data_IF_713364948559
#
_entry.id   IF_713364948559
#
_cell.length_a   1.000
_cell.length_b   1.000
_cell.length_c   1.000
_cell.angle_alpha   90.00
_cell.angle_beta   90.00
_cell.angle_gamma   90.00
#
_symmetry.space_group_name_H-M   'P 1'
#
loop_
_entity.id
_entity.type
_entity.pdbx_description
1 polymer ?
#
# COMPACT_ATOMS: atom_id res chain seq x y z
N UNK A 1 -11.25 -1.20 5.35
CA UNK A 1 -10.22 -1.09 4.53
C UNK A 1 -9.73 -1.73 2.74
N UNK A 2 -9.72 -3.39 2.77
CA UNK A 2 -10.57 -4.29 1.42
C UNK A 2 -11.85 -3.02 0.73
N UNK A 3 -12.81 -3.33 1.53
CA UNK A 3 -14.33 -2.92 0.97
C UNK A 3 -13.78 -1.27 0.50
N UNK A 4 -13.40 -0.35 1.08
CA UNK A 4 -13.49 0.91 1.19
C UNK A 4 -12.37 1.08 0.01
N UNK A 5 -11.37 0.13 -0.14
CA UNK A 5 -10.84 0.07 -1.10
C UNK A 5 -10.87 0.06 -2.49
N UNK A 6 -12.17 -0.71 -2.71
CA UNK A 6 -12.89 -1.34 -3.70
C UNK A 6 -13.52 -0.64 -4.37
N UNK A 7 -14.15 -0.10 -3.73
CA UNK A 7 -15.58 1.08 -4.03
C UNK A 7 -15.26 2.61 -4.67
N UNK A 8 -13.60 3.00 -3.89
CA UNK A 8 -13.13 4.17 -4.22
C UNK A 8 -12.30 3.51 -5.77
N UNK A 9 -12.05 2.64 -5.75
CA UNK A 9 -11.70 2.72 -7.20
C UNK A 9 -12.15 2.30 -8.56
N UNK A 10 -13.64 2.07 -8.11
CA UNK A 10 -14.97 2.18 -9.03
C UNK A 10 -15.28 3.53 -9.25
N UNK A 11 -14.54 4.68 -8.38
CA UNK A 11 -15.19 6.52 -8.70
C UNK A 11 -13.81 6.50 -9.67
N UNK A 12 -13.94 7.91 -10.40
CA UNK A 12 -13.52 8.66 -11.85
C UNK A 12 -12.60 9.53 -10.71
N UNK A 13 -13.24 10.16 -9.69
CA UNK A 13 -12.57 11.09 -8.41
C UNK A 13 -12.99 10.11 -7.23
N UNK A 14 -12.12 9.50 -6.74
CA UNK A 14 -12.40 9.02 -5.24
C UNK A 14 -12.19 9.63 -4.26
N UNK A 15 -11.55 11.26 -4.72
CA UNK A 15 -11.13 11.85 -3.14
C UNK A 15 -12.39 12.99 -3.56
N UNK A 16 -13.38 12.76 -4.34
CA UNK A 16 -14.86 13.79 -3.59
C UNK A 16 -15.68 13.29 -3.58
N UNK A 17 -16.05 11.75 -4.38
CA UNK A 17 -17.27 10.67 -3.87
C UNK A 17 -17.35 10.41 -2.44
N UNK A 18 -18.76 10.16 -1.65
CA UNK A 18 -18.93 9.45 -0.80
C UNK A 18 -19.16 8.08 -1.08
N UNK A 19 -18.86 7.11 -0.78
CA UNK A 19 -19.09 6.03 -0.17
C UNK A 19 -20.17 5.83 0.46
N UNK A 20 -21.59 5.05 0.66
CA UNK A 20 -22.57 4.89 1.11
C UNK A 20 -22.61 3.31 1.29
N UNK A 21 -23.00 2.90 2.42
CA UNK A 21 -22.86 1.46 2.40
C UNK A 21 -23.82 1.16 3.56
N UNK A 22 -24.55 -0.12 2.97
CA UNK A 22 -25.65 -0.76 3.77
C UNK A 22 -25.26 -1.91 4.92
N UNK A 23 -25.03 -1.97 6.01
CA UNK A 23 -25.12 -3.15 6.75
C UNK A 23 -25.47 -4.22 6.43
N UNK A 24 -26.37 -4.73 6.29
CA UNK A 24 -27.10 -5.43 5.65
C UNK A 24 -26.39 -6.52 3.94
N UNK A 25 -25.88 -5.06 3.43
CA UNK A 25 -25.22 -5.37 1.93
C UNK A 25 -23.99 -6.52 2.50
N UNK A 26 -22.85 -5.59 3.72
CA UNK A 26 -21.82 -5.94 3.81
C UNK A 26 -21.72 -7.62 4.74
N UNK A 27 -23.36 -7.47 5.60
CA UNK A 27 -23.37 -9.34 6.08
C UNK A 27 -23.43 -10.22 5.30
N UNK A 28 -24.09 -9.84 3.84
CA UNK A 28 -23.97 -10.67 2.60
C UNK A 28 -22.64 -10.70 2.24
N UNK A 29 -21.88 -9.75 1.90
CA UNK A 29 -20.43 -9.55 1.26
C UNK A 29 -19.66 -10.18 2.09
N UNK A 30 -19.28 -10.35 3.38
CA UNK A 30 -18.59 -10.71 4.43
C UNK A 30 -19.26 -12.46 4.61
N UNK A 31 -20.23 -12.87 4.04
CA UNK A 31 -20.76 -14.01 4.24
C UNK A 31 -21.45 -14.26 5.87
N UNK A 32 -21.61 -13.23 6.30
CA UNK A 32 -22.40 -13.33 8.07
C UNK A 32 -23.66 -14.27 7.62
N UNK A 33 -24.42 -13.56 6.65
CA UNK A 33 -25.78 -14.32 6.49
C UNK A 33 -26.04 -16.07 7.14
N UNK A 34 -25.38 -16.15 6.54
CA UNK A 34 -24.97 -18.41 6.80
C UNK A 34 -24.66 -18.06 8.81
N UNK A 35 -24.51 -17.23 9.19
CA UNK A 35 -24.15 -17.49 10.26
C UNK A 35 -25.43 -17.45 11.80
N UNK A 36 -25.83 -18.55 12.26
CA UNK A 36 -26.74 -18.71 12.83
C UNK A 36 -26.54 -18.32 14.55
N UNK A 37 -24.90 -18.48 14.53
CA UNK A 37 -24.52 -18.02 16.21
C UNK A 37 -24.62 -16.50 16.87
N UNK A 38 -25.19 -15.38 15.79
CA UNK A 38 -24.94 -14.17 15.98
C UNK A 38 -26.27 -13.70 15.59
N UNK A 39 -27.16 -12.77 16.19
CA UNK A 39 -28.12 -12.12 15.69
C UNK A 39 -27.62 -11.19 14.51
N UNK A 40 -28.89 -10.66 13.74
CA UNK A 40 -28.55 -9.56 13.03
C UNK A 40 -27.91 -8.32 13.42
N UNK A 41 -28.80 -7.65 14.50
CA UNK A 41 -28.44 -6.72 15.49
C UNK A 41 -26.79 -6.81 15.69
N UNK A 42 -26.49 -7.72 16.58
CA UNK A 42 -24.89 -8.16 16.77
C UNK A 42 -23.93 -7.80 15.49
N UNK A 43 -24.67 -8.46 14.50
CA UNK A 43 -23.78 -8.80 13.16
C UNK A 43 -23.35 -6.98 12.73
N UNK A 44 -24.76 -5.91 13.09
CA UNK A 44 -24.83 -4.74 12.65
C UNK A 44 -23.38 -4.13 13.24
N UNK A 45 -23.97 -4.41 14.65
CA UNK A 45 -22.99 -3.35 15.55
C UNK A 45 -21.34 -4.14 15.49
N UNK A 46 -20.99 -5.18 15.11
CA UNK A 46 -19.88 -5.48 15.14
C UNK A 46 -19.15 -4.82 13.44
N UNK A 47 -20.33 -5.23 12.41
CA UNK A 47 -19.35 -3.95 11.37
C UNK A 47 -19.35 -2.77 11.60
N UNK A 48 -19.76 -1.80 12.11
CA UNK A 48 -19.97 -0.62 13.14
C UNK A 48 -18.65 -0.61 13.79
N UNK A 49 -18.63 -1.32 14.67
CA UNK A 49 -17.13 -1.30 15.64
C UNK A 49 -16.01 -1.33 14.48
N UNK A 50 -16.01 -2.63 13.41
CA UNK A 50 -14.73 -2.47 12.49
C UNK A 50 -14.97 -1.60 11.67
N UNK A 51 -15.64 -0.98 11.23
CA UNK A 51 -15.73 0.81 10.19
C UNK A 51 -15.09 1.60 11.32
N UNK A 52 -15.51 1.97 12.31
CA UNK A 52 -14.54 2.76 13.61
C UNK A 52 -13.36 2.69 13.90
N UNK A 53 -13.15 1.13 13.49
CA UNK A 53 -11.45 1.12 14.00
C UNK A 53 -10.60 1.13 12.56
N UNK A 54 -11.23 1.27 11.58
CA UNK A 54 -10.83 1.27 10.34
C UNK A 54 -10.61 2.62 10.02
N UNK A 55 -11.50 3.70 10.86
CA UNK A 55 -11.68 5.29 10.17
C UNK A 55 -11.16 5.66 11.42
N UNK A 56 -10.65 5.25 12.18
CA UNK A 56 -9.64 5.44 13.28
C UNK A 56 -7.99 5.56 12.50
N UNK A 57 -7.49 4.72 11.82
CA UNK A 57 -6.22 4.27 10.78
C UNK A 57 -5.91 6.40 10.42
N UNK A 58 -4.44 6.38 10.45
CA UNK A 58 -4.51 7.56 10.10
C UNK A 58 -2.81 7.49 9.22
N UNK A 59 -2.92 8.33 8.13
CA UNK A 59 -1.28 7.98 7.41
C UNK A 59 -0.65 9.06 7.00
N UNK A 60 0.60 8.95 7.35
CA UNK A 60 1.56 9.85 7.33
C UNK A 60 2.05 10.08 6.27
N UNK A 61 2.32 11.31 5.18
CA UNK A 61 2.59 11.00 4.23
C UNK A 61 3.91 12.33 4.04
N UNK A 62 4.57 11.44 3.35
CA UNK A 62 6.12 12.63 3.11
C UNK A 62 6.08 12.51 1.50
N UNK A 63 6.23 13.51 1.18
CA UNK A 63 6.20 14.27 -0.15
C UNK A 63 7.66 14.71 -0.14
N UNK A 64 8.68 14.48 -0.82
CA UNK A 64 10.21 14.92 -0.95
C UNK A 64 10.39 15.16 -2.09
N UNK A 65 11.03 16.83 -2.62
CA UNK A 65 11.51 16.80 -3.55
C UNK A 65 13.08 17.23 -3.44
N UNK A 66 13.19 16.42 -4.20
CA UNK A 66 14.67 15.83 -4.16
C UNK A 66 15.64 17.18 -4.97
N UNK A 67 14.88 17.72 -5.58
CA UNK A 67 15.75 19.07 -6.73
C UNK A 67 15.26 20.17 -6.14
N UNK A 68 14.10 20.25 -5.08
CA UNK A 68 13.95 21.51 -4.36
C UNK A 68 14.56 21.07 -2.66
N UNK A 69 15.75 20.27 -2.42
CA UNK A 69 15.96 20.22 -1.19
C UNK A 69 14.87 20.50 0.00
N UNK A 70 13.16 19.93 -0.47
CA UNK A 70 11.82 20.29 0.22
C UNK A 70 11.77 19.24 0.90
N UNK A 71 11.18 18.45 2.42
CA UNK A 71 9.95 17.90 2.26
C UNK A 71 8.91 18.10 2.72
N UNK A 72 8.22 18.04 3.00
CA UNK A 72 6.72 18.09 3.75
C UNK A 72 5.97 16.44 3.79
N UNK A 73 5.86 16.90 5.48
CA UNK A 73 4.94 15.28 5.88
C UNK A 73 3.80 15.88 7.06
N UNK A 74 3.11 15.58 6.23
CA UNK A 74 1.28 15.64 6.39
C UNK A 74 1.13 14.19 6.98
N UNK A 75 0.01 14.61 8.39
CA UNK A 75 -0.78 13.21 8.86
C UNK A 75 -2.34 13.45 8.50
N UNK A 76 -2.80 12.47 8.24
CA UNK A 76 -4.29 12.94 8.14
C UNK A 76 -5.20 11.32 8.01
N UNK A 77 -6.17 11.61 7.71
CA UNK A 77 -7.04 10.53 8.28
C UNK A 77 -6.76 9.27 6.79
N UNK A 78 -6.93 8.12 6.95
CA UNK A 78 -7.03 7.27 6.14
C UNK A 78 -7.98 7.01 4.95
N UNK A 79 -9.37 7.48 6.05
CA UNK A 79 -11.00 7.30 5.38
C UNK A 79 -11.55 8.53 6.89
N UNK A 80 -12.51 9.28 6.41
CA UNK A 80 -13.53 9.70 6.69
C UNK A 80 -14.23 9.36 7.37
N UNK A 81 -15.16 8.67 8.02
CA UNK A 81 -16.09 8.31 8.77
C UNK A 81 -17.23 9.90 8.60
N UNK A 82 -17.87 9.98 7.74
CA UNK A 82 -19.18 11.12 7.90
C UNK A 82 -20.23 10.88 8.73
N UNK A 83 -20.89 9.76 8.47
CA UNK A 83 -22.32 9.43 9.16
C UNK A 83 -22.03 7.46 9.48
N UNK A 84 -22.45 7.47 10.64
CA UNK A 84 -22.20 5.77 11.01
C UNK A 84 -24.29 5.82 11.87
N UNK A 85 -25.39 5.38 11.33
CA UNK A 85 -26.54 5.16 11.96
C UNK A 85 -27.10 4.22 11.85
N UNK A 86 -27.42 3.74 13.08
CA UNK A 86 -28.26 2.54 13.57
C UNK A 86 -29.63 2.81 13.28
N UNK A 87 -30.64 1.99 12.56
CA UNK A 87 -31.96 1.83 12.48
C UNK A 87 -32.51 0.63 13.19
N UNK A 88 -33.56 0.84 13.63
CA UNK A 88 -33.79 -0.59 14.06
C UNK A 88 -35.45 0.12 15.14
N UNK A 89 -35.85 -1.05 15.36
CA UNK A 89 -37.67 -0.72 16.53
C UNK A 89 -36.92 -0.62 17.73
N UNK A 90 -37.85 0.89 18.79
CA UNK A 90 -37.44 0.54 20.24
C UNK A 90 -38.07 -0.46 21.13
N UNK A 91 -37.12 -1.10 21.78
CA UNK A 91 -37.73 -1.92 22.67
C UNK A 91 -38.42 -1.22 24.07
N UNK A 92 -39.72 -1.79 24.20
CA UNK A 92 -40.18 -1.38 25.52
C UNK A 92 -39.53 -2.17 26.92
N UNK A 93 -38.84 -1.29 27.69
CA UNK A 93 -38.21 -2.18 29.10
C UNK A 93 -39.46 -1.58 29.95
N UNK A 94 -39.75 -2.53 30.82
CA UNK A 94 -40.27 -2.12 32.19
C UNK A 94 -39.45 -1.85 33.42
N UNK A 95 -39.17 -1.36 33.89
CA UNK A 95 -37.86 -0.91 34.72
C UNK A 95 -38.70 -1.94 36.19
N UNK A 96 -37.84 -3.08 36.63
CA UNK A 96 -38.54 -3.83 37.47
C UNK A 96 -38.59 -3.62 38.84
N UNK A 97 -37.49 -2.23 39.22
CA UNK A 97 -37.72 -1.41 40.25
C UNK A 97 -39.09 -0.24 40.71
N UNK A 98 -39.60 -0.37 39.44
CA UNK A 98 -40.83 0.93 39.41
C UNK A 98 -41.48 0.01 38.57
N UNK A 99 -42.07 -0.87 38.46
CA UNK A 99 -43.49 -1.05 37.85
C UNK A 99 -44.60 -0.25 37.44
N UNK A 100 -44.87 0.43 36.71
CA UNK A 100 -45.21 1.81 35.74
C UNK A 100 -44.54 2.69 35.27
N UNK A 101 -43.30 2.32 35.03
CA UNK A 101 -42.18 3.58 34.25
C UNK A 101 -42.24 2.81 33.12
N UNK A 102 -43.12 3.07 31.71
CA UNK A 102 -42.44 2.01 30.69
C UNK A 102 -41.52 3.39 29.99
N UNK A 103 -40.29 3.03 29.92
CA UNK A 103 -39.07 3.20 29.21
C UNK A 103 -38.72 2.88 27.62
N UNK A 104 -38.63 3.78 26.69
CA UNK A 104 -38.61 2.62 25.26
C UNK A 104 -36.95 3.29 25.25
N UNK A 105 -36.29 2.00 25.18
CA UNK A 105 -34.70 1.77 24.67
C UNK A 105 -34.57 1.45 23.45
N UNK A 106 -33.37 1.83 23.06
CA UNK A 106 -33.36 1.71 21.53
C UNK A 106 -33.20 -0.57 21.59
N UNK A 107 -33.91 -0.97 20.46
CA UNK A 107 -33.72 -2.44 20.50
C UNK A 107 -32.59 -2.69 19.79
N UNK A 108 -32.59 -4.12 19.34
CA UNK A 108 -31.90 -4.21 18.62
C UNK A 108 -31.79 -3.86 17.37
N UNK A 109 -30.59 -3.26 16.63
CA UNK A 109 -30.73 -2.51 15.22
C UNK A 109 -31.23 -3.49 14.39
N UNK A 110 -31.98 -3.61 13.21
CA UNK A 110 -32.72 -3.86 12.14
C UNK A 110 -31.16 -3.55 10.65
N UNK A 111 -30.66 -1.97 10.50
CA UNK A 111 -30.19 -1.99 9.69
C UNK A 111 -28.83 -0.81 10.45
N UNK A 112 -27.93 -0.86 9.75
CA UNK A 112 -26.83 0.23 9.89
C UNK A 112 -26.76 0.92 8.54
N UNK A 113 -26.36 2.26 8.37
CA UNK A 113 -26.17 3.11 7.29
C UNK A 113 -24.66 3.54 7.66
N UNK A 114 -23.55 3.37 6.74
CA UNK A 114 -22.05 4.11 6.53
C UNK A 114 -22.13 4.88 5.67
N UNK A 115 -21.65 6.05 6.07
CA UNK A 115 -21.11 7.01 5.25
C UNK A 115 -19.82 7.25 5.14
N UNK A 116 -19.04 7.12 4.47
CA UNK A 116 -17.24 7.24 4.68
C UNK A 116 -16.62 7.87 3.17
N UNK A 117 -16.01 8.68 3.80
CA UNK A 117 -14.70 9.14 2.23
C UNK A 117 -13.17 9.30 2.22
N UNK A 118 -12.70 8.80 1.08
CA UNK A 118 -11.26 8.81 1.49
C UNK A 118 -10.93 9.92 2.24
N UNK A 119 -9.44 9.97 2.59
CA UNK A 119 -8.91 11.29 3.50
C UNK A 119 -8.30 11.80 2.41
N UNK A 120 -7.76 13.09 2.77
CA UNK A 120 -7.19 14.09 1.84
C UNK A 120 -5.78 13.63 1.38
N UNK A 121 -5.41 12.45 1.94
CA UNK A 121 -4.18 12.15 1.50
C UNK A 121 -4.47 11.57 -0.15
N UNK A 122 -5.81 10.83 -0.84
CA UNK A 122 -6.38 10.87 -1.96
C UNK A 122 -5.95 11.86 -2.80
N UNK A 123 -6.05 12.40 -2.87
CA UNK A 123 -6.21 14.07 -3.51
C UNK A 123 -4.35 14.54 -4.23
N UNK A 124 -3.84 14.13 -3.24
CA UNK A 124 -2.18 14.30 -3.44
C UNK A 124 -1.57 12.86 -4.10
N UNK A 125 -2.26 11.84 -4.10
CA UNK A 125 -1.31 10.66 -4.87
C UNK A 125 -2.50 10.42 -5.99
N UNK A 126 -3.84 10.40 -6.17
CA UNK A 126 -5.10 9.99 -6.77
C UNK A 126 -4.95 11.24 -8.18
N UNK A 127 -4.75 12.66 -7.17
CA UNK A 127 -4.91 13.85 -8.30
C UNK A 127 -3.74 14.49 -8.56
N UNK A 128 -2.48 13.53 -8.78
CA UNK A 128 -1.68 14.17 -9.26
C UNK A 128 -1.49 13.76 -10.95
N UNK A 129 -0.96 14.62 -12.09
CA UNK A 129 -0.72 14.91 -13.38
C UNK A 129 -0.06 13.34 -13.72
N UNK A 130 0.56 13.39 -12.64
CA UNK A 130 1.62 11.52 -12.99
C UNK A 130 0.45 10.24 -13.10
N UNK A 131 0.41 10.14 -14.23
CA UNK A 131 -0.64 8.98 -14.29
C UNK A 131 -0.51 7.29 -13.74
N UNK A 132 1.00 7.05 -13.94
CA UNK A 132 1.37 5.97 -13.03
C UNK A 132 0.85 5.79 -11.62
N UNK A 133 0.80 6.83 -11.11
CA UNK A 133 0.65 6.82 -9.97
C UNK A 133 -0.52 6.54 -9.29
N UNK A 134 -2.04 7.00 -10.23
CA UNK A 134 -3.26 6.75 -10.32
C UNK A 134 -3.26 5.16 -10.36
N UNK A 135 -2.83 4.56 -11.74
CA UNK A 135 -3.07 3.20 -12.42
C UNK A 135 -2.47 2.39 -10.94
N UNK A 136 -1.13 2.48 -9.97
CA UNK A 136 -0.78 1.70 -9.12
C UNK A 136 -1.81 1.41 -8.29
N UNK A 137 -2.64 2.30 -7.62
CA UNK A 137 -3.32 2.67 -6.56
C UNK A 137 -5.04 1.87 -6.83
N UNK A 138 -5.42 2.07 -7.94
CA UNK A 138 -6.33 1.23 -8.92
C UNK A 138 -6.52 -0.17 -8.99
N UNK A 139 -5.53 -0.28 -9.54
CA UNK A 139 -4.75 -2.03 -8.97
C UNK A 139 -4.46 -2.77 -7.78
N UNK A 140 -4.67 -2.33 -6.95
CA UNK A 140 -4.62 -2.49 -5.62
C UNK A 140 -6.48 -2.74 -5.26
N UNK A 141 -7.52 -2.10 -5.71
CA UNK A 141 -8.60 -1.85 -5.51
C UNK A 141 -9.43 -3.32 -6.16
N UNK A 142 -8.64 -3.31 -7.40
CA UNK A 142 -9.40 -4.68 -8.09
C UNK A 142 -8.90 -5.79 -7.58
N UNK A 143 -7.38 -5.76 -7.05
CA UNK A 143 -7.00 -6.92 -6.22
C UNK A 143 -8.04 -7.19 -4.90
N UNK A 144 -7.95 -6.13 -4.20
CA UNK A 144 -8.60 -6.17 -3.51
C UNK A 144 -10.47 -6.75 -3.38
N UNK A 145 -10.90 -6.50 -4.64
CA UNK A 145 -12.61 -7.00 -4.89
C UNK A 145 -12.59 -8.49 -5.20
N UNK A 146 -11.47 -8.80 -6.01
CA UNK A 146 -11.41 -10.41 -6.29
C UNK A 146 -10.88 -10.87 -4.89
N UNK A 147 -10.12 -10.54 -3.91
CA UNK A 147 -10.05 -11.78 -3.06
C UNK A 147 -11.40 -11.03 -2.06
N UNK A 148 -11.73 -10.05 -1.81
CA UNK A 148 -13.14 -10.43 -1.18
C UNK A 148 -14.13 -11.39 -1.62
N UNK A 149 -14.53 -11.41 -2.84
CA UNK A 149 -15.23 -12.80 -3.55
C UNK A 149 -14.79 -14.01 -2.95
N UNK A 150 -13.56 -14.39 -1.82
CA UNK A 150 -13.65 -15.90 -1.41
C UNK A 150 -14.42 -15.80 -0.09
N UNK A 151 -15.02 -16.61 0.00
CA UNK A 151 -15.56 -17.18 1.56
C UNK A 151 -14.60 -17.32 2.41
N UNK A 152 -14.16 -16.56 3.70
CA UNK A 152 -13.42 -16.98 4.16
C UNK A 152 -13.65 -18.01 5.60
N UNK A 153 -14.97 -18.33 5.52
CA UNK A 153 -15.61 -19.45 6.75
C UNK A 153 -15.27 -20.77 5.04
N UNK A 154 -15.89 -21.03 4.64
CA UNK A 154 -15.33 -21.99 3.76
C UNK A 154 -13.85 -22.04 3.19
N UNK A 155 -13.48 -21.11 2.72
CA UNK A 155 -11.99 -21.23 2.00
C UNK A 155 -10.94 -20.72 2.98
N UNK A 156 -10.58 -20.50 4.56
CA UNK A 156 -10.44 -19.43 5.32
C UNK A 156 -8.56 -19.74 4.52
N UNK A 157 -8.24 -20.31 4.03
CA UNK A 157 -6.69 -20.75 3.51
C UNK A 157 -6.14 -20.09 2.05
N UNK A 158 -7.48 -19.85 1.39
CA UNK A 158 -7.04 -19.40 -0.02
C UNK A 158 -7.57 -17.49 0.85
N UNK A 159 -8.51 -17.32 1.41
CA UNK A 159 -8.79 -16.05 2.07
C UNK A 159 -7.17 -15.60 2.62
N UNK A 160 -7.08 -16.27 3.31
CA UNK A 160 -5.13 -15.93 3.91
C UNK A 160 -4.39 -15.47 2.77
N UNK A 161 -4.11 -16.42 2.25
CA UNK A 161 -3.50 -16.29 0.74
C UNK A 161 -3.59 -15.18 0.00
N UNK A 162 -4.70 -15.17 -0.31
CA UNK A 162 -5.34 -13.82 -1.46
C UNK A 162 -4.53 -12.27 -0.63
N UNK A 163 -5.61 -12.49 0.58
CA UNK A 163 -4.77 -11.17 1.46
C UNK A 163 -3.45 -10.87 1.42
N UNK A 164 -3.12 -11.98 2.29
CA UNK A 164 -1.33 -11.96 1.71
C UNK A 164 -0.66 -11.53 0.66
N UNK A 165 -0.88 -11.93 -0.25
CA UNK A 165 -0.36 -12.24 -1.88
C UNK A 165 -0.73 -10.62 -2.51
N UNK A 166 -1.85 -10.16 -2.02
CA UNK A 166 -2.51 -8.37 -2.28
C UNK A 166 -1.61 -7.50 -1.61
N UNK A 167 -0.96 -7.65 -0.42
CA UNK A 167 -0.34 -6.83 0.04
C UNK A 167 1.07 -7.48 -0.12
N UNK A 168 1.35 -8.61 -0.61
CA UNK A 168 3.37 -8.85 -1.25
C UNK A 168 3.21 -8.63 -2.40
N UNK A 169 2.30 -8.71 -3.20
CA UNK A 169 2.77 -8.67 -4.76
C UNK A 169 3.46 -7.07 -4.97
N UNK A 170 3.67 -5.84 -4.19
CA UNK A 170 4.33 -4.79 -4.61
C UNK A 170 6.04 -5.31 -4.26
N UNK A 171 6.54 -5.77 -3.18
CA UNK A 171 7.22 -5.95 -2.50
C UNK A 171 8.44 -7.24 -2.81
N UNK A 172 7.43 -7.95 -3.34
CA UNK A 172 7.98 -9.56 -4.27
C UNK A 172 8.26 -9.52 -5.26
N UNK A 173 8.01 -8.79 -6.69
CA UNK A 173 7.72 -8.58 -8.09
C UNK A 173 8.19 -10.32 -8.47
N UNK A 174 9.00 -10.54 -8.30
CA UNK A 174 9.52 -11.86 -8.53
C UNK A 174 8.13 -13.37 -8.73
N UNK A 175 7.52 -12.98 -7.84
CA UNK A 175 6.59 -13.82 -7.07
C UNK A 175 6.57 -14.94 -6.42
N UNK A 176 8.15 -15.54 -6.94
CA UNK A 176 8.50 -16.41 -5.70
C UNK A 176 8.32 -16.60 -4.25
N UNK A 177 7.89 -18.11 -4.07
CA UNK A 177 7.10 -18.40 -2.83
C UNK A 177 8.02 -19.99 -2.04
N UNK A 178 8.06 -20.24 -1.20
CA UNK A 178 8.43 -21.44 -0.60
C UNK A 178 7.23 -21.19 0.17
N UNK A 179 6.52 -22.73 0.23
CA UNK A 179 5.32 -22.90 0.61
C UNK A 179 5.30 -22.50 2.00
N UNK A 180 7.05 -23.76 2.58
CA UNK A 180 6.65 -23.59 4.30
C UNK A 180 6.73 -22.41 4.74
N UNK A 181 7.37 -21.00 4.01
CA UNK A 181 7.66 -19.91 4.47
C UNK A 181 6.18 -19.57 4.30
N UNK A 182 5.32 -19.29 3.34
CA UNK A 182 4.19 -18.87 3.36
C UNK A 182 3.43 -19.48 4.15
N UNK A 183 3.37 -21.19 5.16
CA UNK A 183 2.21 -21.69 5.82
C UNK A 183 2.91 -20.84 6.87
N UNK A 184 3.85 -20.64 7.19
CA UNK A 184 4.14 -20.03 8.70
C UNK A 184 3.87 -18.94 8.86
N UNK A 185 3.45 -18.06 8.01
CA UNK A 185 3.24 -16.78 7.71
C UNK A 185 1.36 -16.94 8.36
N UNK A 186 1.12 -17.80 7.61
CA UNK A 186 -0.52 -17.57 7.30
C UNK A 186 -1.50 -18.36 8.51
N UNK A 187 -0.77 -19.31 8.91
CA UNK A 187 -0.76 -20.42 9.87
C UNK A 187 -0.50 -20.68 11.31
N UNK A 188 -1.20 -21.16 12.51
CA UNK A 188 -0.49 -21.36 14.21
C UNK A 188 0.73 -21.79 13.64
N UNK A 189 1.82 -21.78 14.66
CA UNK A 189 3.08 -22.67 14.56
C UNK A 189 2.82 -23.62 15.34
N UNK A 190 1.23 -24.21 16.46
CA UNK A 190 0.84 -25.35 16.60
C UNK A 190 0.58 -26.35 15.74
N UNK A 191 0.37 -25.96 14.35
CA UNK A 191 -0.14 -26.26 13.11
C UNK A 191 1.11 -27.19 12.13
N UNK A 192 2.28 -26.68 12.57
CA UNK A 192 3.36 -27.14 12.03
C UNK A 192 3.78 -28.27 12.99
N UNK A 193 3.78 -27.97 14.33
CA UNK A 193 3.99 -29.26 15.14
C UNK A 193 3.17 -30.43 15.00
N UNK A 194 2.03 -29.92 15.00
CA UNK A 194 0.94 -31.16 14.94
C UNK A 194 0.78 -32.12 13.48
N UNK A 195 1.67 -31.10 12.29
CA UNK A 195 1.51 -32.32 11.25
C UNK A 195 2.59 -33.21 11.29
N UNK A 196 3.61 -32.88 12.57
CA UNK A 196 4.43 -34.08 12.45
C UNK A 196 4.10 -35.27 13.30
N UNK A 197 2.88 -34.95 13.92
CA UNK A 197 2.17 -36.25 14.84
C UNK A 197 1.15 -36.81 14.39
N UNK A 198 0.27 -36.35 12.71
CA UNK A 198 -0.71 -37.49 12.40
C UNK A 198 -0.63 -37.17 10.70
N UNK A 199 -0.20 -38.16 9.60
CA UNK A 199 -0.51 -38.66 8.66
C UNK A 199 -1.65 -38.11 8.26
N UNK A 200 -2.84 -37.79 8.74
CA UNK A 200 -4.08 -37.35 8.40
C UNK A 200 -3.90 -35.47 8.55
N UNK A 201 -3.88 -35.36 9.45
CA UNK A 201 -3.16 -33.92 8.95
C UNK A 201 -2.82 -33.31 8.03
N UNK A 202 -1.90 -34.34 7.44
CA UNK A 202 -0.50 -33.95 6.64
C UNK A 202 -1.60 -33.92 5.22
N UNK A 203 -2.40 -34.68 4.97
CA UNK A 203 -3.26 -35.05 4.20
C UNK A 203 -4.34 -34.26 3.89
N UNK A 204 -5.00 -33.56 5.33
CA UNK A 204 -5.73 -32.37 5.03
C UNK A 204 -5.21 -30.87 4.82
N UNK A 205 -4.31 -30.92 5.05
CA UNK A 205 -3.59 -29.61 5.08
C UNK A 205 -3.07 -29.28 3.43
N UNK A 206 -2.36 -30.56 2.40
CA UNK A 206 -2.08 -30.38 1.35
C UNK A 206 -3.13 -30.38 0.31
N UNK A 207 -4.46 -31.01 1.12
CA UNK A 207 -5.94 -30.97 0.15
C UNK A 207 -6.53 -29.61 0.05
N UNK A 208 -6.26 -28.63 1.63
CA UNK A 208 -6.98 -27.83 1.73
C UNK A 208 -5.75 -26.48 1.08
N UNK A 209 -4.57 -26.92 0.65
CA UNK A 209 -3.68 -25.75 -0.02
C UNK A 209 -3.97 -26.07 -1.85
N UNK A 210 -4.25 -27.38 -2.08
CA UNK A 210 -4.72 -27.28 -3.55
C UNK A 210 -5.74 -26.42 -3.81
N UNK A 211 -6.92 -27.16 -2.70
CA UNK A 211 -8.35 -26.03 -3.37
C UNK A 211 -7.90 -24.65 -2.71
N UNK A 212 -6.85 -24.36 -1.94
CA UNK A 212 -6.63 -22.66 -1.98
C UNK A 212 -5.91 -22.47 -3.31
N UNK A 213 -5.13 -22.63 -3.51
CA UNK A 213 -4.47 -22.45 -4.85
C UNK A 213 -5.62 -22.80 -6.06
N UNK A 214 -6.06 -23.85 -6.24
CA UNK A 214 -7.24 -23.58 -7.29
C UNK A 214 -8.55 -22.77 -7.52
N UNK A 215 -8.72 -21.88 -6.17
CA UNK A 215 -9.88 -20.64 -6.15
C UNK A 215 -9.08 -19.75 -6.42
N UNK A 216 -7.87 -19.75 -6.01
CA UNK A 216 -7.18 -18.38 -6.59
C UNK A 216 -6.33 -18.41 -7.67
N UNK A 217 -6.51 -19.61 -8.66
CA UNK A 217 -6.91 -19.44 -10.11
C UNK A 217 -7.60 -19.34 -10.98
N UNK A 218 -8.66 -20.11 -10.17
CA UNK A 218 -10.47 -19.37 -10.86
C UNK A 218 -10.61 -17.86 -10.44
N UNK A 219 -9.85 -17.02 -9.71
CA UNK A 219 -9.86 -15.50 -9.32
C UNK A 219 -8.70 -15.04 -10.36
N UNK A 220 -8.19 -15.77 -11.48
CA UNK A 220 -7.46 -15.32 -12.17
C UNK A 220 -6.09 -14.93 -11.82
N UNK A 221 -5.88 -15.30 -10.52
CA UNK A 221 -4.07 -15.53 -10.33
C UNK A 221 -3.34 -16.69 -11.19
N UNK A 222 -1.95 -16.04 -11.52
CA UNK A 222 -1.42 -16.66 -12.45
C UNK A 222 -0.68 -17.93 -11.61
N UNK A 223 -0.34 -18.88 -11.43
CA UNK A 223 0.09 -20.05 -10.61
C UNK A 223 1.28 -20.74 -11.34
N UNK A 224 2.05 -20.62 -11.03
CA UNK A 224 3.06 -21.77 -11.71
C UNK A 224 4.28 -22.44 -10.71
N UNK A 225 4.60 -23.59 -11.34
CA UNK A 225 5.47 -24.27 -10.18
C UNK A 225 6.95 -24.93 -10.87
N UNK A 226 7.75 -24.28 -9.83
CA UNK A 226 9.07 -24.71 -9.98
C UNK A 226 9.43 -25.75 -10.08
N UNK A 227 9.90 -26.53 -11.66
CA UNK A 227 10.43 -27.87 -11.88
C UNK A 227 10.69 -28.96 -10.90
N UNK A 228 12.03 -27.67 -10.93
CA UNK A 228 13.19 -28.19 -9.91
C UNK A 228 12.79 -28.52 -8.66
N UNK A 229 12.39 -27.77 -7.83
CA UNK A 229 11.65 -27.88 -6.35
C UNK A 229 10.52 -28.40 -6.03
N UNK A 230 9.33 -28.23 -7.08
CA UNK A 230 8.08 -28.99 -6.76
C UNK A 230 8.23 -30.00 -7.91
N UNK A 231 8.24 -30.92 -7.19
CA UNK A 231 7.75 -32.23 -7.89
C UNK A 231 6.46 -32.52 -8.62
N UNK A 232 6.31 -32.78 -9.64
CA UNK A 232 4.64 -33.22 -10.29
C UNK A 232 4.18 -34.41 -9.66
N UNK A 233 4.54 -35.41 -8.45
CA UNK A 233 3.78 -36.23 -7.99
C UNK A 233 3.27 -35.64 -6.46
N UNK A 234 3.31 -34.07 -6.71
CA UNK A 234 2.74 -33.32 -5.89
C UNK A 234 2.15 -31.96 -5.76
N UNK A 235 2.16 -32.24 -6.92
CA UNK A 235 1.23 -30.84 -7.42
C UNK A 235 -0.75 -30.72 -7.72
N UNK A 236 -0.94 -29.89 -7.67
CA UNK A 236 -2.50 -30.18 -7.46
C UNK A 236 -2.89 -30.92 -9.20
N UNK A 237 -4.15 -31.45 -8.84
CA UNK A 237 -4.16 -32.40 -10.16
C UNK A 237 -4.95 -31.28 -11.15
N UNK A 238 -5.55 -29.98 -11.12
CA UNK A 238 -6.04 -29.38 -12.10
C UNK A 238 -4.54 -28.62 -12.50
N UNK A 239 -3.26 -28.56 -11.62
CA UNK A 239 -2.13 -27.96 -13.08
C UNK A 239 -1.56 -28.86 -14.03
N UNK A 240 -2.32 -30.01 -14.46
CA UNK A 240 -1.29 -31.01 -15.63
C UNK A 240 -2.37 -30.47 -16.54
N UNK A 241 -1.98 -30.45 -17.80
CA UNK A 241 -2.71 -30.73 -19.17
C UNK A 241 -2.81 -31.96 -19.23
N UNK A 242 -4.44 -32.50 -19.87
CA UNK A 242 -4.89 -34.01 -19.78
C UNK A 242 -3.70 -34.78 -20.53
N UNK A 243 -2.75 -35.47 -20.25
CA UNK A 243 -1.64 -36.41 -20.59
C UNK A 243 -1.68 -37.02 -18.79
N UNK A 244 -2.00 -38.11 -19.67
CA UNK A 244 -1.39 -39.72 -19.29
C UNK A 244 -1.70 -39.64 -17.07
N UNK A 245 -2.62 -39.97 -16.82
CA UNK A 245 -2.87 -40.60 -15.26
C UNK A 245 -1.84 -41.75 -14.60
N UNK A 246 -0.95 -41.62 -14.77
CA UNK A 246 -0.02 -42.41 -14.11
C UNK A 246 -0.17 -41.93 -12.12
N UNK A 247 -0.23 -43.52 -11.84
CA UNK A 247 -0.26 -43.14 -10.26
C UNK A 247 0.76 -42.59 -9.09
N UNK A 248 0.62 -41.21 -9.11
CA UNK A 248 1.52 -40.29 -8.26
C UNK A 248 1.59 -41.05 -7.12
N UNK A 249 2.50 -41.56 -6.77
CA UNK A 249 2.73 -41.79 -5.54
C UNK A 249 3.93 -40.97 -4.81
N UNK A 250 3.33 -40.95 -3.52
CA UNK A 250 4.46 -39.64 -2.70
C UNK A 250 5.21 -40.58 -2.28
N UNK A 251 6.47 -39.76 -2.35
CA UNK A 251 7.85 -40.20 -1.49
C UNK A 251 7.74 -40.35 -0.22
N UNK A 252 8.04 -40.86 0.49
CA UNK A 252 8.58 -41.14 1.92
C UNK A 252 9.06 -40.20 2.89
N UNK A 253 9.51 -39.17 2.05
CA UNK A 253 9.96 -37.47 2.69
C UNK A 253 9.32 -36.38 2.05
N UNK A 254 7.55 -36.87 1.36
CA UNK A 254 7.19 -35.90 0.43
C UNK A 254 6.93 -34.45 1.16
N UNK A 255 6.30 -34.45 2.18
CA UNK A 255 6.10 -33.42 3.25
C UNK A 255 7.11 -32.10 3.20
N UNK A 256 8.61 -32.71 3.81
CA UNK A 256 10.07 -32.04 3.69
C UNK A 256 10.18 -31.07 2.25
N UNK A 257 9.67 -32.02 1.46
CA UNK A 257 10.14 -31.96 -0.09
C UNK A 257 9.19 -30.63 -0.18
N UNK A 258 7.95 -30.63 0.11
CA UNK A 258 6.84 -30.04 -0.45
C UNK A 258 7.14 -28.32 0.59
N UNK A 259 7.17 -28.80 1.68
CA UNK A 259 6.95 -27.29 2.54
C UNK A 259 8.89 -26.58 1.76
N UNK A 260 9.65 -26.74 1.12
CA UNK A 260 10.83 -26.77 0.70
C UNK A 260 10.50 -25.97 -1.13
N UNK A 261 9.29 -26.65 -1.57
CA UNK A 261 9.11 -26.32 -3.01
C UNK A 261 8.89 -24.85 -3.10
N UNK A 262 8.79 -24.44 -4.08
CA UNK A 262 8.98 -22.28 -4.59
C UNK A 262 7.53 -22.71 -5.71
N UNK A 263 6.55 -22.60 -5.29
CA UNK A 263 5.22 -21.55 -6.28
C UNK A 263 5.68 -20.22 -6.69
N UNK A 264 5.23 -20.05 -7.92
CA UNK A 264 5.20 -18.60 -8.18
C UNK A 264 4.09 -18.19 -8.50
N UNK A 265 3.39 -17.22 -7.75
CA UNK A 265 1.99 -16.71 -7.69
C UNK A 265 2.00 -15.07 -8.09
N UNK A 266 1.65 -14.64 -9.40
CA UNK A 266 1.78 -13.31 -9.63
C UNK A 266 0.29 -13.28 -9.70
N UNK A 267 0.06 -11.58 -10.02
CA UNK A 267 -1.39 -11.41 -9.68
C UNK A 267 -1.56 -11.21 -11.29
N UNK A 268 -2.90 -11.38 -11.56
CA UNK A 268 -3.62 -11.21 -13.15
C UNK A 268 -3.33 -10.58 -14.05
N UNK A 269 -3.24 -11.01 -15.28
CA UNK A 269 -2.30 -9.96 -16.63
C UNK A 269 -2.97 -8.84 -16.90
N UNK A 270 -4.36 -8.64 -16.42
CA UNK A 270 -4.99 -7.64 -16.41
C UNK A 270 -4.51 -6.48 -15.71
N UNK A 271 -3.61 -6.80 -14.50
CA UNK A 271 -3.24 -6.06 -13.38
C UNK A 271 -1.77 -5.62 -13.58
N UNK A 272 -1.11 -6.94 -14.31
CA UNK A 272 0.57 -6.99 -15.22
C UNK A 272 0.67 -6.06 -16.62
N UNK A 273 -0.33 -6.07 -17.18
CA UNK A 273 -0.14 -4.88 -18.22
C UNK A 273 -0.33 -3.78 -17.83
N UNK A 274 -0.98 -3.74 -16.90
CA UNK A 274 -1.16 -2.27 -16.43
C UNK A 274 0.43 -2.03 -15.06
N UNK A 275 0.71 -3.03 -14.24
CA UNK A 275 2.30 -2.66 -14.04
C UNK A 275 3.14 -2.52 -15.14
N UNK A 276 3.22 -3.36 -15.96
CA UNK A 276 3.87 -3.09 -17.14
C UNK A 276 3.94 -1.84 -17.89
N UNK A 277 2.91 -1.37 -18.25
CA UNK A 277 2.37 -0.16 -18.93
C UNK A 277 3.28 0.86 -17.99
N UNK A 278 3.49 0.90 -16.75
CA UNK A 278 4.62 1.70 -15.92
C UNK A 278 5.83 1.64 -16.30
N UNK A 279 6.14 0.08 -16.81
CA UNK A 279 7.65 -0.14 -17.31
C UNK A 279 8.12 0.61 -18.44
N UNK A 280 6.88 0.08 -19.65
CA UNK A 280 6.59 0.75 -20.96
C UNK A 280 7.04 1.53 -21.01
N UNK A 281 6.15 3.02 -20.13
CA UNK A 281 6.87 4.40 -19.77
C UNK A 281 8.03 4.51 -18.58
N UNK A 282 8.27 4.01 -18.47
CA UNK A 282 9.89 3.92 -17.15
C UNK A 282 11.25 3.13 -18.63
N UNK A 283 10.58 2.46 -19.84
CA UNK A 283 12.06 2.46 -20.44
C UNK A 283 11.59 2.88 -21.73
N UNK A 284 10.31 3.61 -21.93
CA UNK A 284 10.69 4.39 -23.28
C UNK A 284 10.55 5.31 -22.87
N UNK A 285 11.70 6.20 -23.12
CA UNK A 285 12.34 7.66 -22.86
C UNK A 285 12.34 7.89 -21.27
N UNK A 286 13.85 7.24 -20.77
CA UNK A 286 14.90 8.13 -20.51
C UNK A 286 15.93 7.70 -21.17
N UNK A 287 16.37 8.34 -22.32
CA UNK A 287 17.37 8.98 -22.88
C UNK A 287 17.42 10.07 -21.52
N UNK A 288 18.81 10.08 -21.19
CA UNK A 288 19.11 11.48 -20.60
C UNK A 288 18.72 12.26 -21.23
N UNK A 289 17.42 12.97 -21.23
CA UNK A 289 17.45 14.38 -21.45
C UNK A 289 18.72 14.89 -21.77
N UNK A 290 19.72 14.96 -22.20
CA UNK A 290 20.55 16.17 -23.25
C UNK A 290 19.95 17.41 -22.60
N UNK A 291 20.01 18.05 -21.70
CA UNK A 291 19.80 19.56 -22.11
C UNK A 291 20.75 20.31 -22.81
N UNK A 292 20.29 20.82 -23.85
CA UNK A 292 21.40 21.21 -25.20
C UNK A 292 22.48 22.21 -24.71
N UNK A 293 23.68 21.83 -24.70
CA UNK A 293 24.77 22.16 -24.20
C UNK A 293 24.66 23.85 -24.24
N UNK A 294 24.01 24.79 -24.80
CA UNK A 294 23.71 25.64 -24.64
C UNK A 294 23.50 26.76 -23.80
N UNK A 295 23.13 26.12 -22.58
CA UNK A 295 22.38 27.42 -21.48
C UNK A 295 22.70 26.91 -20.23
N UNK A 296 23.71 26.32 -19.83
CA UNK A 296 24.37 26.36 -18.21
C UNK A 296 25.83 27.15 -18.06
N UNK A 297 25.48 27.88 -18.23
CA UNK A 297 26.83 29.13 -17.64
C UNK A 297 26.58 28.83 -16.22
N UNK A 298 26.82 27.63 -15.55
CA UNK A 298 27.22 27.88 -13.99
C UNK A 298 28.04 29.06 -13.66
N UNK A 299 28.14 30.02 -13.36
CA UNK A 299 29.07 30.90 -12.65
C UNK A 299 29.55 30.39 -11.50
N UNK A 300 30.72 30.06 -12.19
CA UNK A 300 31.82 29.55 -10.72
C UNK A 300 31.83 30.26 -9.39
N UNK A 301 31.77 29.12 -8.05
CA UNK A 301 31.18 30.13 -6.90
C UNK A 301 32.50 31.00 -6.39
N UNK A 302 32.43 32.06 -6.46
CA UNK A 302 33.77 33.05 -6.23
C UNK A 302 34.29 32.77 -4.66
N UNK A 303 35.54 31.98 -4.62
CA UNK A 303 36.04 31.79 -3.83
C UNK A 303 37.22 33.13 -3.13
N UNK A 304 37.32 32.99 -1.54
CA UNK A 304 37.83 34.25 -1.27
C UNK A 304 39.39 34.43 -1.14
N UNK A 305 39.95 33.73 -2.02
CA UNK A 305 40.88 33.79 -2.87
C UNK A 305 40.90 34.43 -4.30
N UNK A 306 39.66 34.55 -4.82
CA UNK A 306 39.32 35.04 -6.39
C UNK A 306 38.88 36.33 -5.55
N UNK A 307 38.20 36.32 -4.50
CA UNK A 307 37.72 38.01 -4.05
C UNK A 307 39.09 38.61 -4.05
N UNK A 308 40.30 38.19 -3.22
CA UNK A 308 41.17 38.90 -3.05
C UNK A 308 42.14 39.54 -4.75
N UNK A 309 41.92 38.39 -5.45
CA UNK A 309 42.72 38.53 -6.86
C UNK A 309 41.91 39.78 -7.40
N UNK A 310 40.44 39.93 -7.55
CA UNK A 310 39.29 40.63 -7.78
C UNK A 310 39.94 41.97 -7.42
N UNK A 311 40.00 42.11 -6.05
CA UNK A 311 40.07 43.57 -5.65
C UNK A 311 41.42 43.71 -5.59
N UNK A 312 42.49 43.30 -5.91
CA UNK A 312 43.82 43.76 -5.94
C UNK A 312 43.95 43.95 -7.73
N UNK A 313 43.30 42.79 -8.61
CA UNK A 313 43.18 43.92 -10.40
C UNK A 313 42.89 45.43 -10.36
N UNK A 314 41.46 45.62 -9.12
CA UNK A 314 40.60 47.05 -9.39
C UNK A 314 41.53 48.01 -8.71
N UNK A 315 42.68 47.41 -7.54
CA UNK A 315 43.18 48.52 -6.72
C UNK A 315 42.05 48.71 -5.65
N UNK A 316 41.14 47.86 -5.49
CA UNK A 316 40.66 48.25 -4.41
C UNK A 316 40.59 47.87 -3.09
N UNK A 317 40.18 48.44 -1.93
CA UNK A 317 40.62 48.27 -0.39
C UNK A 317 39.32 47.11 -0.04
N UNK A 318 39.95 46.45 1.02
CA UNK A 318 38.69 45.70 1.17
C UNK A 318 37.65 46.50 2.41
N UNK A 319 37.52 47.52 2.24
CA UNK A 319 36.65 48.57 3.14
C UNK A 319 35.82 49.19 2.34
N UNK A 320 36.52 49.73 0.74
CA UNK A 320 35.94 49.74 -0.15
C UNK A 320 34.60 49.14 -0.67
N UNK A 321 34.94 47.59 -0.40
CA UNK A 321 34.24 46.82 -1.53
C UNK A 321 32.73 45.96 0.28
N UNK A 322 33.56 46.93 0.97
CA UNK A 322 32.80 46.76 2.67
C UNK A 322 31.54 47.74 2.08
N UNK A 323 31.77 49.11 1.86
CA UNK A 323 31.05 50.54 1.80
C UNK A 323 30.18 50.03 0.53
N UNK A 324 30.70 49.30 -0.35
CA UNK A 324 29.81 49.16 -1.72
C UNK A 324 28.81 48.12 -1.61
N UNK A 325 29.03 47.10 -0.50
CA UNK A 325 27.91 46.19 -0.27
C UNK A 325 26.83 46.50 0.97
N UNK A 326 27.41 47.48 2.12
CA UNK A 326 26.43 47.71 3.10
C UNK A 326 26.93 46.94 4.37
N UNK A 327 28.41 46.11 4.02
CA UNK A 327 28.28 45.39 5.28
C UNK A 327 30.00 45.77 5.88
N UNK A 328 29.99 45.25 7.15
CA UNK A 328 31.13 45.09 8.11
C UNK A 328 32.19 44.45 7.52
N UNK A 329 33.34 45.31 7.68
CA UNK A 329 34.76 45.20 7.13
C UNK A 329 35.32 43.82 7.68
N UNK A 330 35.09 43.74 8.92
CA UNK A 330 35.27 41.87 9.11
C UNK A 330 34.46 41.06 8.27
N UNK A 331 33.17 41.08 7.84
CA UNK A 331 33.06 40.14 7.16
C UNK A 331 33.55 39.95 6.23
N UNK A 332 33.82 40.61 5.37
CA UNK A 332 34.80 40.50 3.63
C UNK A 332 36.36 39.95 4.25
N UNK A 333 36.89 40.29 5.81
CA UNK A 333 38.27 39.90 6.14
C UNK A 333 37.46 38.49 6.38
N UNK A 334 36.50 37.66 6.70
CA UNK A 334 36.30 36.26 6.93
C UNK A 334 35.88 35.84 5.64
N UNK A 335 35.46 35.99 4.82
CA UNK A 335 35.13 35.43 3.06
C UNK A 335 36.60 35.31 2.45
N UNK A 336 37.49 36.09 2.74
CA UNK A 336 39.06 36.18 2.27
C UNK A 336 39.57 35.01 3.18
N UNK A 337 39.47 34.96 4.54
CA UNK A 337 40.44 34.03 4.72
C UNK A 337 39.51 32.56 4.97
N UNK A 338 38.50 32.48 4.29
CA UNK A 338 37.64 31.06 4.03
C UNK A 338 36.92 30.49 5.43
N UNK A 339 36.63 31.18 6.53
CA UNK A 339 36.00 31.56 7.32
C UNK A 339 34.85 31.34 7.54
N UNK A 340 34.28 31.73 6.33
CA UNK A 340 32.66 31.72 6.12
C UNK A 340 32.58 31.82 4.71
N UNK A 341 31.89 31.24 4.26
CA UNK A 341 31.42 31.04 2.78
C UNK A 341 30.38 32.16 2.25
N UNK A 342 30.67 32.22 0.90
CA UNK A 342 29.97 33.94 0.56
C UNK A 342 28.79 33.51 -0.04
N UNK A 343 27.52 33.90 0.47
CA UNK A 343 26.23 33.61 0.15
C UNK A 343 25.94 34.39 -1.19
N UNK A 344 24.99 33.29 -1.97
CA UNK A 344 24.80 33.39 -2.87
C UNK A 344 23.91 34.98 -3.99
N UNK A 345 23.61 35.59 -3.03
CA UNK A 345 23.27 36.78 -2.79
C UNK A 345 24.36 37.93 -3.01
N UNK A 346 25.17 37.48 -2.22
CA UNK A 346 26.25 38.72 -2.21
C UNK A 346 27.58 38.32 -3.15
N UNK A 347 27.08 36.70 -3.78
CA UNK A 347 28.41 36.65 -4.95
C UNK A 347 27.72 37.45 -6.09
N UNK A 348 25.95 37.77 -6.55
CA UNK A 348 25.72 38.12 -7.69
C UNK A 348 26.31 39.80 -7.53
N UNK A 349 25.69 40.16 -6.20
CA UNK A 349 26.16 42.09 -5.83
C UNK A 349 28.03 41.96 -6.47
N UNK A 350 28.63 41.31 -5.57
CA UNK A 350 30.28 41.58 -5.86
C UNK A 350 30.26 41.16 -7.47
N UNK A 351 30.19 40.43 -8.27
CA UNK A 351 29.92 39.58 -9.33
C UNK A 351 30.03 41.29 -9.89
N UNK A 352 28.64 41.68 -9.79
CA UNK A 352 27.54 43.23 -10.32
C UNK A 352 29.05 44.35 -9.77
N UNK A 353 29.63 44.62 -8.92
CA UNK A 353 30.42 45.55 -8.22
C UNK A 353 31.86 45.49 -9.16
N UNK A 354 32.39 43.85 -9.06
CA UNK A 354 33.64 44.05 -9.57
C UNK A 354 34.11 43.48 -10.99
N UNK A 355 32.00 43.21 -12.16
CA UNK A 355 32.21 42.85 -13.11
C UNK A 355 33.24 42.15 -13.43
N UNK A 356 32.83 40.50 -12.69
CA UNK A 356 33.18 39.37 -12.78
C UNK A 356 32.71 38.65 -13.23
#
# INVERSE_FOLDING_TARGET
MLIFSSYATDSEEPWEQQIRLKGSDLVKLFGWDKRTDITLGQKLRKIGHLVELVCSLSVLVSNINIGANRYNVARGAMWLLEELEYAGQLALTVDANQPGSLSYEAGDPDELYIKVRPGSWTEKFLNAKDHSGKEGLCQYGYLAKSTLQINPYRQRLASKLAIFLTIMSRIRRDGRYEVGTLLERLEPKELMVALEQSKQRRNSLITQWDNALLTLHELGWQIEFDTTTYPECLRPDWSFSDEAEQPRTRPRNWLAIWLKAIVIIKPTPLILEKLGAVRAATKQKIDPFALNADSLVRSKALTGADLLSALDAKGWSKARLAKGLGVDRSLITRWVKGERVIQPKHQTQIHALLEI
#
